data_IF_232602022935
#
_entry.id   IF_232602022935
#
_cell.length_a   1.000
_cell.length_b   1.000
_cell.length_c   1.000
_cell.angle_alpha   90.00
_cell.angle_beta   90.00
_cell.angle_gamma   90.00
#
_symmetry.space_group_name_H-M   'P 1'
#
loop_
_entity.id
_entity.type
_entity.pdbx_description
1 polymer ?
#
# COMPACT_ATOMS: atom_id res chain seq x y z
N UNK A 1 -23.21 40.21 -7.77
CA UNK A 1 -24.43 39.06 -8.07
C UNK A 1 -23.88 38.11 -7.14
N UNK A 2 -23.44 37.78 -6.20
CA UNK A 2 -23.01 36.80 -5.22
C UNK A 2 -24.34 35.80 -4.47
N UNK A 3 -24.18 34.53 -5.48
CA UNK A 3 -24.50 33.09 -4.89
C UNK A 3 -25.20 32.75 -3.42
N UNK A 4 -25.96 32.48 -3.66
CA UNK A 4 -27.14 32.38 -2.45
C UNK A 4 -26.31 30.96 -1.98
N UNK A 5 -25.48 30.44 -1.31
CA UNK A 5 -25.39 29.34 -0.58
C UNK A 5 -26.31 28.74 0.21
N UNK A 6 -27.37 28.01 -0.53
CA UNK A 6 -28.63 26.98 -0.12
C UNK A 6 -28.26 26.49 1.33
N UNK A 7 -28.84 26.98 2.85
CA UNK A 7 -28.36 26.64 3.47
C UNK A 7 -28.80 25.09 3.54
N UNK A 8 -28.01 24.06 4.04
CA UNK A 8 -28.01 22.28 3.59
C UNK A 8 -28.26 22.31 5.18
N UNK A 9 -29.72 21.83 5.48
CA UNK A 9 -30.65 20.92 6.59
C UNK A 9 -30.16 19.46 6.66
N UNK A 10 -30.00 18.66 7.71
CA UNK A 10 -30.02 17.84 7.95
C UNK A 10 -30.76 17.09 9.07
N UNK A 11 -31.60 16.54 9.56
CA UNK A 11 -32.12 15.58 10.38
C UNK A 11 -31.22 15.00 11.73
N UNK A 12 -31.07 15.75 12.63
CA UNK A 12 -30.12 15.06 14.04
C UNK A 12 -31.31 14.99 15.14
N UNK A 13 -31.45 14.02 15.76
CA UNK A 13 -32.67 13.67 16.85
C UNK A 13 -33.58 13.87 16.51
N UNK A 14 -34.53 14.27 15.22
CA UNK A 14 -35.48 14.36 15.14
C UNK A 14 -35.89 15.90 15.04
N UNK A 15 -34.71 16.57 14.40
CA UNK A 15 -35.14 18.08 14.30
C UNK A 15 -34.07 18.33 13.03
N UNK A 16 -34.71 19.38 11.91
CA UNK A 16 -33.95 19.61 11.05
C UNK A 16 -33.33 20.91 11.58
N UNK A 17 -31.94 20.94 11.08
CA UNK A 17 -31.04 21.80 11.45
C UNK A 17 -30.08 22.23 10.26
N UNK A 18 -29.14 23.41 10.36
CA UNK A 18 -28.77 23.30 9.19
C UNK A 18 -27.31 23.04 9.53
N UNK A 19 -26.32 22.63 8.54
CA UNK A 19 -24.74 22.36 9.10
C UNK A 19 -24.22 23.57 9.96
N UNK A 20 -24.26 24.16 9.65
CA UNK A 20 -23.55 25.62 10.57
C UNK A 20 -24.15 25.41 12.24
N UNK A 21 -25.40 25.50 12.52
CA UNK A 21 -25.89 24.88 13.51
C UNK A 21 -25.10 23.56 14.33
N UNK A 22 -24.91 22.48 13.35
CA UNK A 22 -24.94 21.33 14.30
C UNK A 22 -23.36 21.18 14.26
N UNK A 23 -22.46 22.48 13.36
CA UNK A 23 -21.04 22.47 13.49
C UNK A 23 -20.83 23.25 15.32
N UNK A 24 -21.77 24.25 16.07
CA UNK A 24 -21.48 25.32 16.72
C UNK A 24 -21.73 24.05 17.92
N UNK A 25 -22.91 23.33 17.93
CA UNK A 25 -23.84 22.55 19.09
C UNK A 25 -22.51 21.24 19.25
N UNK A 26 -22.19 20.76 18.34
CA UNK A 26 -21.59 19.45 18.63
C UNK A 26 -20.07 19.57 18.38
N UNK A 27 -19.72 21.25 18.61
CA UNK A 27 -18.13 21.69 18.63
C UNK A 27 -17.46 20.68 17.62
N UNK A 28 -17.90 20.54 16.50
CA UNK A 28 -17.67 20.19 15.01
C UNK A 28 -16.84 21.09 13.89
N UNK A 29 -15.78 20.85 13.09
CA UNK A 29 -15.51 22.24 12.38
C UNK A 29 -16.45 21.77 11.00
N UNK A 30 -17.31 23.36 10.57
CA UNK A 30 -18.13 23.02 9.60
C UNK A 30 -17.96 22.09 8.42
N UNK A 31 -16.29 22.46 7.58
CA UNK A 31 -16.02 22.00 6.80
C UNK A 31 -15.84 20.74 6.78
N UNK A 32 -15.79 19.73 7.74
CA UNK A 32 -15.87 18.57 7.95
C UNK A 32 -17.42 18.08 8.05
N UNK A 33 -18.54 18.87 8.92
CA UNK A 33 -19.74 18.21 8.45
C UNK A 33 -19.88 18.46 6.93
N UNK A 34 -19.55 19.12 6.35
CA UNK A 34 -19.81 19.39 4.84
C UNK A 34 -19.01 18.60 4.08
N UNK A 35 -18.36 17.74 4.31
CA UNK A 35 -17.32 16.57 3.71
C UNK A 35 -18.55 15.23 4.18
N UNK A 36 -18.42 15.32 5.25
CA UNK A 36 -19.11 14.20 6.14
C UNK A 36 -20.88 13.92 4.99
N UNK A 37 -21.21 15.10 4.91
CA UNK A 37 -22.66 15.42 4.53
C UNK A 37 -22.36 14.74 2.65
N UNK A 38 -21.53 14.96 2.58
CA UNK A 38 -21.09 15.31 0.84
C UNK A 38 -21.22 13.50 0.58
N UNK A 39 -20.30 12.59 1.32
CA UNK A 39 -19.92 11.26 1.74
C UNK A 39 -20.94 10.32 2.36
N UNK A 40 -22.61 11.16 2.11
CA UNK A 40 -23.39 10.51 2.78
C UNK A 40 -23.82 9.93 4.41
N UNK A 41 -22.89 10.56 4.53
CA UNK A 41 -23.21 11.10 6.81
C UNK A 41 -24.38 11.33 6.91
N UNK A 42 -25.22 10.47 7.19
CA UNK A 42 -26.47 11.69 8.12
C UNK A 42 -27.06 11.16 9.29
N UNK A 43 -28.09 12.17 10.49
CA UNK A 43 -28.09 11.69 11.91
C UNK A 43 -26.94 11.74 12.59
N UNK A 44 -27.04 11.36 13.44
CA UNK A 44 -25.95 10.87 14.68
C UNK A 44 -24.55 9.97 13.91
N UNK A 45 -23.91 9.56 12.77
CA UNK A 45 -23.00 9.45 11.95
C UNK A 45 -22.24 10.93 11.47
N UNK A 46 -23.18 11.58 11.11
CA UNK A 46 -22.89 13.24 10.54
C UNK A 46 -21.95 13.70 11.84
N UNK A 47 -22.39 13.75 13.13
CA UNK A 47 -22.08 14.47 14.07
C UNK A 47 -21.11 13.75 15.12
N UNK A 48 -21.06 12.71 14.83
CA UNK A 48 -20.10 11.60 15.53
C UNK A 48 -18.63 12.57 16.18
N UNK A 49 -17.99 12.28 17.36
CA UNK A 49 -17.07 12.97 17.61
C UNK A 49 -15.71 12.72 17.12
N UNK A 50 -15.05 13.06 16.88
CA UNK A 50 -13.47 13.45 15.97
C UNK A 50 -12.97 12.37 16.98
N UNK A 51 -12.78 11.03 16.93
CA UNK A 51 -11.70 10.25 17.65
C UNK A 51 -10.22 10.34 16.63
N UNK A 52 -9.13 11.11 17.37
CA UNK A 52 -7.48 11.16 16.95
C UNK A 52 -7.49 9.76 17.06
N UNK A 53 -7.23 8.77 16.53
CA UNK A 53 -6.50 7.75 16.54
C UNK A 53 -5.17 7.80 15.47
N UNK A 54 -4.48 8.28 16.31
CA UNK A 54 -2.83 7.56 15.33
C UNK A 54 -2.09 8.47 17.07
N UNK A 55 -1.28 7.45 17.37
CA UNK A 55 -0.46 7.26 18.44
C UNK A 55 0.80 7.76 17.69
N UNK A 56 1.34 8.84 18.33
CA UNK A 56 1.89 9.36 18.60
C UNK A 56 3.10 8.63 18.23
N UNK A 57 3.95 8.67 17.19
CA UNK A 57 5.51 7.64 16.60
C UNK A 57 6.18 8.25 17.36
N UNK A 58 7.09 7.80 18.91
CA UNK A 58 8.06 8.43 19.81
C UNK A 58 9.10 7.95 19.15
N UNK A 59 10.44 8.40 18.87
CA UNK A 59 11.44 8.32 18.60
C UNK A 59 12.37 8.55 19.69
N UNK A 60 13.81 7.83 20.11
CA UNK A 60 14.45 7.86 20.58
C UNK A 60 15.91 9.14 20.09
N UNK A 61 15.95 10.23 21.13
CA UNK A 61 16.84 10.83 20.96
C UNK A 61 17.85 11.40 21.89
N UNK A 62 19.21 10.92 22.11
CA UNK A 62 19.93 10.89 23.36
C UNK A 62 19.07 10.63 23.92
N UNK A 63 18.82 8.94 24.16
CA UNK A 63 18.14 8.53 25.36
C UNK A 63 16.88 8.88 25.75
N UNK A 64 16.09 9.80 25.43
CA UNK A 64 14.65 10.69 25.41
C UNK A 64 13.86 10.15 24.50
N UNK A 65 12.67 9.50 24.67
CA UNK A 65 11.95 9.25 23.61
C UNK A 65 10.73 10.75 23.77
N UNK A 66 10.92 10.66 22.51
CA UNK A 66 10.38 12.04 22.06
C UNK A 66 9.56 11.97 20.67
N UNK A 67 8.44 12.83 20.52
CA UNK A 67 7.51 12.63 19.14
C UNK A 67 8.36 13.45 17.98
N UNK A 68 7.89 13.34 16.59
CA UNK A 68 8.60 14.15 15.91
C UNK A 68 8.26 15.63 16.06
N UNK A 69 7.37 16.02 16.45
CA UNK A 69 7.17 17.60 16.64
C UNK A 69 8.17 18.38 17.73
N UNK A 70 8.50 17.68 18.81
CA UNK A 70 9.21 17.87 19.99
C UNK A 70 10.22 17.90 19.11
N UNK A 71 10.96 17.16 18.27
CA UNK A 71 11.98 16.68 17.90
C UNK A 71 12.42 18.00 17.12
N UNK A 72 11.44 18.38 15.99
CA UNK A 72 11.71 19.32 14.94
C UNK A 72 11.56 20.49 16.13
N UNK A 73 11.18 21.01 16.97
CA UNK A 73 11.11 22.22 17.57
C UNK A 73 12.60 21.76 18.33
N UNK A 74 12.80 21.10 19.38
CA UNK A 74 14.39 21.05 19.65
C UNK A 74 15.65 21.48 19.09
N UNK A 75 15.28 20.62 17.88
CA UNK A 75 16.53 20.88 16.48
C UNK A 75 15.95 21.98 15.45
N UNK A 76 14.79 22.60 15.72
CA UNK A 76 14.69 24.06 14.42
C UNK A 76 14.28 23.27 13.42
N UNK A 77 14.46 22.22 12.74
CA UNK A 77 13.50 21.51 11.63
C UNK A 77 12.31 21.64 11.63
N UNK A 78 12.01 21.45 10.32
CA UNK A 78 10.54 20.88 9.79
C UNK A 78 9.99 19.36 10.10
N UNK A 79 9.41 19.29 11.10
CA UNK A 79 8.06 18.10 11.65
C UNK A 79 8.52 16.84 10.05
N UNK A 80 8.20 17.59 8.70
CA UNK A 80 8.04 16.70 7.48
C UNK A 80 9.68 16.15 7.38
N UNK A 81 10.22 17.25 7.51
CA UNK A 81 12.10 16.69 7.27
C UNK A 81 12.56 15.60 8.46
N UNK A 82 11.91 15.97 9.49
CA UNK A 82 12.26 14.64 10.89
C UNK A 82 11.79 13.53 10.44
N UNK A 83 10.35 13.40 9.90
CA UNK A 83 9.23 12.26 9.25
C UNK A 83 9.76 11.85 8.28
N UNK A 84 10.60 12.47 7.02
CA UNK A 84 11.23 12.19 6.11
C UNK A 84 12.28 11.00 6.07
N UNK A 85 13.01 12.04 6.74
CA UNK A 85 14.63 11.19 7.27
C UNK A 85 14.23 9.97 8.16
N UNK A 86 13.15 9.85 9.10
CA UNK A 86 12.87 8.74 9.81
C UNK A 86 12.20 7.89 9.16
N UNK A 87 11.38 7.66 7.98
CA UNK A 87 11.38 6.64 6.97
C UNK A 87 12.34 6.36 6.08
N UNK A 88 13.40 6.86 5.75
CA UNK A 88 13.98 6.63 5.15
C UNK A 88 15.16 5.68 6.13
N UNK A 89 14.93 5.26 7.07
CA UNK A 89 15.96 4.93 7.84
C UNK A 89 17.08 5.51 8.73
N UNK A 90 16.81 6.97 8.57
CA UNK A 90 17.67 7.85 9.86
C UNK A 90 17.14 7.74 10.93
N UNK A 91 18.37 8.16 11.93
CA UNK A 91 18.23 8.03 13.15
C UNK A 91 18.95 8.79 13.82
N UNK A 92 19.09 9.33 15.24
CA UNK A 92 19.83 10.16 16.02
C UNK A 92 21.26 9.20 15.56
N UNK A 93 22.75 10.15 15.56
CA UNK A 93 22.46 12.02 15.32
C UNK A 93 21.83 12.43 14.14
N UNK A 94 21.84 11.69 13.58
CA UNK A 94 21.55 11.96 11.66
C UNK A 94 20.50 12.55 11.23
N UNK A 95 19.30 12.25 12.30
CA UNK A 95 18.14 12.36 11.81
C UNK A 95 17.84 14.07 12.32
N UNK A 96 18.83 14.69 13.30
CA UNK A 96 18.76 16.01 13.19
C UNK A 96 19.49 17.07 13.16
N UNK A 97 20.42 16.71 12.08
CA UNK A 97 21.12 17.48 11.56
C UNK A 97 20.75 18.30 10.63
N UNK A 98 21.00 20.05 10.11
CA UNK A 98 20.84 20.83 9.60
C UNK A 98 20.36 20.14 8.04
N UNK A 99 19.65 21.09 7.29
CA UNK A 99 19.14 20.77 6.08
C UNK A 99 20.44 20.14 4.62
N UNK A 100 21.29 21.28 4.94
CA UNK A 100 22.18 21.41 4.49
C UNK A 100 23.64 20.44 4.66
N UNK A 101 23.78 20.58 5.78
CA UNK A 101 24.94 19.31 6.65
C UNK A 101 24.35 18.03 5.86
N UNK A 102 22.90 17.46 6.40
CA UNK A 102 22.22 16.31 5.88
C UNK A 102 22.55 16.09 4.48
N UNK A 103 22.04 16.87 3.57
CA UNK A 103 22.00 16.78 2.34
C UNK A 103 23.80 16.75 1.46
N UNK A 104 24.75 17.19 2.36
CA UNK A 104 26.05 16.70 2.16
C UNK A 104 26.91 15.58 2.27
N UNK A 105 26.28 14.97 3.27
CA UNK A 105 26.59 13.93 4.10
C UNK A 105 25.96 12.83 3.19
N UNK A 106 24.51 12.69 2.77
CA UNK A 106 24.04 11.57 1.87
C UNK A 106 23.90 11.98 0.31
N UNK A 107 24.62 13.02 0.01
CA UNK A 107 25.16 13.22 -1.15
C UNK A 107 26.54 12.20 -1.55
N UNK A 108 27.35 12.57 -0.73
CA UNK A 108 28.67 11.32 -0.35
C UNK A 108 28.62 9.73 -0.11
N UNK A 109 27.60 9.81 0.45
CA UNK A 109 27.78 8.28 1.44
C UNK A 109 26.26 7.48 0.63
N UNK A 110 26.90 6.45 -0.10
CA UNK A 110 25.61 5.47 -0.89
C UNK A 110 25.73 4.97 0.87
N UNK A 111 24.64 4.29 0.50
CA UNK A 111 23.68 3.01 1.66
C UNK A 111 24.71 2.14 2.47
N UNK A 112 25.79 1.97 1.49
CA UNK A 112 26.99 1.45 2.07
C UNK A 112 27.91 1.75 3.15
N UNK A 113 28.30 3.10 2.75
CA UNK A 113 29.03 4.23 3.47
C UNK A 113 28.23 4.73 4.66
N UNK A 114 27.21 4.00 5.25
CA UNK A 114 26.59 4.19 6.53
C UNK A 114 27.43 3.91 7.95
N UNK A 115 27.66 4.47 8.11
CA UNK A 115 28.36 4.04 9.74
C UNK A 115 27.59 3.10 10.56
N UNK A 116 27.67 2.33 11.22
CA UNK A 116 26.81 1.12 12.24
C UNK A 116 28.24 1.02 13.32
N UNK A 117 27.31 0.81 14.81
CA UNK A 117 28.42 -0.14 15.45
C UNK A 117 27.70 -2.18 15.52
N UNK A 118 28.61 -2.92 15.86
CA UNK A 118 28.29 -4.02 15.54
C UNK A 118 29.05 -4.53 16.16
N UNK A 119 29.25 -5.70 17.21
CA UNK A 119 29.76 -6.08 18.07
C UNK A 119 31.04 -5.09 18.96
N UNK A 120 30.62 -4.34 19.11
CA UNK A 120 31.74 -2.70 19.74
C UNK A 120 32.57 -2.38 18.82
N UNK A 121 32.46 -2.62 17.78
CA UNK A 121 32.89 -2.12 16.59
C UNK A 121 32.27 -1.15 15.92
N UNK A 122 32.82 0.35 15.70
CA UNK A 122 32.26 0.77 14.18
C UNK A 122 32.94 0.67 12.66
N UNK A 123 31.77 0.18 12.59
CA UNK A 123 32.05 -0.21 10.81
C UNK A 123 31.32 0.10 9.85
N UNK A 124 31.42 0.50 8.31
CA UNK A 124 30.12 0.45 7.96
C UNK A 124 29.32 -0.83 7.27
N UNK A 125 28.28 -0.41 6.91
CA UNK A 125 27.14 -1.56 6.08
C UNK A 125 27.97 -2.01 5.49
N UNK A 126 29.07 -0.93 4.65
CA UNK A 126 29.61 -2.22 3.70
C UNK A 126 31.17 -2.68 3.76
N UNK A 127 31.44 -2.41 4.90
CA UNK A 127 32.65 -3.39 5.98
C UNK A 127 31.95 -4.74 6.72
N UNK A 128 30.52 -4.30 7.23
CA UNK A 128 29.84 -5.22 7.51
C UNK A 128 29.87 -6.76 6.86
N UNK A 129 29.18 -6.12 5.48
CA UNK A 129 28.68 -6.77 4.73
C UNK A 129 29.86 -7.98 4.67
N UNK A 130 30.87 -7.22 4.20
CA UNK A 130 32.09 -7.80 3.60
C UNK A 130 33.06 -8.76 4.68
N UNK A 131 32.92 -8.58 5.78
CA UNK A 131 34.03 -9.21 6.89
C UNK A 131 32.62 -10.32 7.68
N UNK A 132 31.27 -10.02 7.73
CA UNK A 132 30.29 -11.54 7.94
C UNK A 132 29.59 -12.03 6.83
N UNK A 133 30.18 -12.10 5.92
CA UNK A 133 29.86 -12.28 4.77
C UNK A 133 28.68 -12.16 3.99
N UNK A 134 27.59 -11.32 4.69
CA UNK A 134 26.23 -11.18 4.44
C UNK A 134 26.05 -10.60 2.95
N UNK A 135 25.28 -10.60 2.04
CA UNK A 135 25.21 -9.35 0.88
C UNK A 135 24.94 -8.20 1.16
N UNK A 136 25.15 -7.24 0.83
CA UNK A 136 25.44 -5.79 1.22
C UNK A 136 24.05 -5.34 1.18
N UNK A 137 22.82 -5.77 -0.05
CA UNK A 137 21.68 -5.14 0.22
C UNK A 137 21.02 -6.01 1.58
N UNK A 138 21.49 -7.52 1.79
CA UNK A 138 20.15 -7.43 3.07
C UNK A 138 20.41 -6.59 4.40
N UNK A 139 22.04 -6.47 4.57
CA UNK A 139 22.99 -5.75 5.63
C UNK A 139 22.04 -4.15 5.48
N UNK A 140 21.87 -3.67 4.14
CA UNK A 140 21.50 -2.21 4.05
C UNK A 140 19.72 -2.67 4.74
N UNK A 141 19.00 -3.25 4.03
CA UNK A 141 17.63 -3.47 4.14
C UNK A 141 17.30 -3.69 5.65
N UNK A 142 18.02 -4.52 6.20
CA UNK A 142 17.98 -4.55 7.63
C UNK A 142 17.96 -3.54 8.47
N UNK A 143 18.91 -2.50 7.98
CA UNK A 143 19.18 -1.30 8.69
C UNK A 143 18.26 -0.33 8.70
N UNK A 144 17.74 -0.43 6.89
CA UNK A 144 16.53 0.53 6.80
C UNK A 144 15.08 0.11 7.59
N UNK A 145 15.27 -0.94 7.82
CA UNK A 145 14.21 -1.99 8.47
C UNK A 145 14.31 -1.66 10.36
N UNK A 146 15.48 -0.80 10.56
CA UNK A 146 15.93 -0.59 11.78
C UNK A 146 16.59 -1.29 12.69
N UNK A 147 16.97 -2.98 12.35
CA UNK A 147 17.58 -3.50 12.89
C UNK A 147 19.04 -3.11 12.94
N UNK A 148 19.60 -3.31 14.10
CA UNK A 148 21.22 -2.98 14.72
C UNK A 148 22.08 -3.84 15.22
N UNK A 149 23.13 -4.00 15.80
CA UNK A 149 23.85 -5.08 16.29
C UNK A 149 24.49 -5.53 15.44
N UNK A 150 24.39 -7.28 16.19
CA UNK A 150 25.00 -8.24 15.60
C UNK A 150 23.76 -9.09 14.31
N UNK A 151 22.17 -8.37 14.59
CA UNK A 151 21.56 -8.62 14.34
C UNK A 151 21.43 -8.59 12.71
N UNK A 152 21.90 -7.34 12.30
CA UNK A 152 22.26 -7.07 11.23
C UNK A 152 23.22 -7.86 10.41
N UNK A 153 23.62 -8.64 10.65
CA UNK A 153 25.08 -10.01 10.13
C UNK A 153 24.36 -11.04 10.41
N UNK A 154 23.38 -11.01 11.19
CA UNK A 154 22.56 -12.96 11.70
C UNK A 154 22.65 -13.54 9.82
N UNK A 155 23.20 -14.47 9.65
CA UNK A 155 22.79 -15.05 8.45
C UNK A 155 21.56 -15.65 8.84
N UNK A 156 20.04 -15.67 8.14
CA UNK A 156 18.98 -16.23 8.39
C UNK A 156 18.80 -17.25 7.65
N UNK A 157 19.04 -18.46 8.51
CA UNK A 157 18.80 -20.01 7.28
C UNK A 157 17.42 -19.35 7.09
N UNK A 158 17.26 -20.00 6.15
CA UNK A 158 16.20 -19.94 5.00
C UNK A 158 15.45 -21.58 5.69
N UNK A 159 14.21 -21.32 6.13
CA UNK A 159 13.41 -22.60 6.50
C UNK A 159 12.98 -22.75 5.43
N UNK A 160 13.30 -22.91 3.75
CA UNK A 160 12.54 -23.53 2.87
C UNK A 160 11.34 -24.28 3.40
N UNK A 161 9.90 -23.77 3.76
CA UNK A 161 9.38 -24.57 3.73
C UNK A 161 8.62 -25.67 3.01
N UNK A 162 9.26 -27.29 3.73
CA UNK A 162 8.97 -28.30 2.64
C UNK A 162 7.66 -28.39 1.62
N UNK A 163 7.51 -29.31 0.43
CA UNK A 163 6.77 -29.27 -0.55
C UNK A 163 5.38 -29.22 0.73
N UNK A 164 3.97 -29.19 0.37
CA UNK A 164 2.82 -29.50 0.56
C UNK A 164 2.34 -30.57 0.57
N UNK A 165 2.42 -31.79 1.01
CA UNK A 165 2.00 -32.87 1.24
C UNK A 165 0.49 -32.86 1.53
N UNK A 166 -0.45 -33.23 0.39
CA UNK A 166 -1.57 -33.63 0.69
C UNK A 166 -2.18 -34.78 1.79
N UNK A 167 -3.34 -34.91 2.09
CA UNK A 167 -3.60 -36.35 2.78
C UNK A 167 -3.69 -37.41 2.37
N UNK A 168 -3.46 -37.68 0.83
CA UNK A 168 -3.51 -38.65 0.05
C UNK A 168 -1.58 -38.73 -0.08
N UNK A 169 -0.94 -38.07 0.30
CA UNK A 169 0.45 -38.52 0.30
C UNK A 169 0.81 -37.81 -0.65
N UNK A 170 0.31 -37.58 -1.68
CA UNK A 170 0.79 -37.11 -2.99
C UNK A 170 1.58 -35.06 -2.59
N UNK A 171 2.26 -34.50 -3.30
CA UNK A 171 3.08 -33.41 -3.49
C UNK A 171 1.36 -32.15 -4.25
N UNK A 172 1.57 -31.41 -3.55
CA UNK A 172 0.61 -29.95 -4.27
C UNK A 172 1.31 -29.92 -5.94
N UNK A 173 2.70 -30.18 -6.15
CA UNK A 173 2.99 -30.13 -7.17
C UNK A 173 2.81 -31.52 -8.20
N UNK A 174 2.90 -32.77 -7.46
CA UNK A 174 2.15 -33.96 -8.13
C UNK A 174 1.25 -33.69 -8.37
N UNK A 175 -0.20 -33.33 -7.82
CA UNK A 175 -1.39 -33.16 -8.43
C UNK A 175 -1.55 -31.92 -9.25
N UNK A 176 -0.34 -30.57 -9.18
CA UNK A 176 -0.88 -30.07 -10.42
C UNK A 176 -0.60 -30.49 -11.77
N UNK A 177 0.58 -31.40 -11.96
CA UNK A 177 0.77 -32.23 -12.81
C UNK A 177 0.23 -33.27 -13.47
N UNK A 178 -0.43 -33.53 -12.63
CA UNK A 178 -1.93 -34.72 -12.58
C UNK A 178 -3.34 -34.63 -13.15
N UNK A 179 -3.10 -33.25 -12.71
CA UNK A 179 -5.14 -32.43 -12.65
C UNK A 179 -4.56 -31.33 -14.44
N UNK A 180 -3.13 -31.48 -14.91
CA UNK A 180 -2.94 -30.08 -15.23
C UNK A 180 -3.68 -28.79 -15.41
N UNK A 181 -4.17 -28.76 -13.56
CA UNK A 181 -4.58 -27.30 -13.16
C UNK A 181 -3.20 -26.65 -12.50
N UNK A 182 -2.71 -25.69 -12.58
CA UNK A 182 -1.77 -24.75 -12.68
C UNK A 182 -1.57 -24.58 -10.74
N UNK A 183 0.05 -24.80 -10.70
CA UNK A 183 0.52 -25.23 -8.89
C UNK A 183 0.33 -23.92 -8.40
N UNK A 184 -0.17 -22.43 -8.96
CA UNK A 184 -0.26 -21.07 -8.18
C UNK A 184 -2.02 -21.31 -7.65
N UNK A 185 -2.21 -21.72 -8.53
CA UNK A 185 -4.17 -22.26 -8.83
C UNK A 185 -4.40 -23.03 -7.48
N UNK A 186 -3.72 -24.34 -7.43
CA UNK A 186 -3.78 -25.24 -6.29
C UNK A 186 -3.24 -24.66 -4.53
N UNK A 187 -2.32 -23.91 -4.97
CA UNK A 187 -1.45 -23.48 -3.82
C UNK A 187 -2.72 -22.53 -3.30
N UNK A 188 -3.14 -21.72 -3.51
CA UNK A 188 -4.39 -20.52 -3.57
C UNK A 188 -5.39 -21.23 -2.77
N UNK A 189 -5.84 -22.14 -3.59
CA UNK A 189 -7.08 -23.07 -2.92
C UNK A 189 -6.58 -23.73 -1.48
N UNK A 190 -5.54 -24.18 -1.53
CA UNK A 190 -5.00 -25.16 -0.03
C UNK A 190 -4.62 -24.16 0.73
N UNK A 191 -4.19 -22.42 0.93
CA UNK A 191 -4.51 -21.47 1.52
C UNK A 191 -5.47 -21.50 1.95
N UNK A 192 -6.39 -21.48 1.12
CA UNK A 192 -8.54 -21.00 1.21
C UNK A 192 -8.87 -22.61 2.11
N UNK A 193 -8.44 -23.14 2.59
CA UNK A 193 -8.47 -24.82 3.28
C UNK A 193 -9.38 -25.27 2.65
N UNK A 194 -9.33 -25.25 1.54
CA UNK A 194 -9.92 -26.20 0.35
C UNK A 194 -8.99 -28.02 0.21
N UNK A 195 -10.05 -28.62 0.13
CA UNK A 195 -9.03 -30.67 0.51
C UNK A 195 -10.03 -31.38 -0.43
N UNK A 196 -9.32 -32.10 -0.95
CA UNK A 196 -9.51 -33.14 -1.56
C UNK A 196 -10.24 -32.52 -2.92
N UNK A 197 -11.87 -33.24 -3.68
CA UNK A 197 -12.09 -33.04 -4.66
C UNK A 197 -12.27 -31.56 -5.14
N UNK A 198 -12.53 -30.76 -4.11
CA UNK A 198 -12.52 -28.84 -4.22
C UNK A 198 -11.31 -28.82 -4.24
N UNK A 199 -10.09 -29.25 -4.20
CA UNK A 199 -8.99 -28.67 -4.49
C UNK A 199 -8.31 -28.89 -6.00
N UNK A 200 -9.19 -30.15 -6.61
CA UNK A 200 -8.16 -30.35 -7.84
C UNK A 200 -10.00 -30.17 -9.21
N UNK A 201 -10.77 -29.70 -8.60
CA UNK A 201 -11.70 -28.82 -9.34
C UNK A 201 -11.37 -28.18 -10.96
N UNK A 202 -11.46 -28.20 -12.03
CA UNK A 202 -11.20 -27.44 -13.25
C UNK A 202 -11.79 -26.10 -12.93
N UNK A 203 -10.39 -25.88 -13.13
CA UNK A 203 -11.03 -23.46 -13.35
C UNK A 203 -12.13 -24.02 -14.66
N UNK A 204 -13.29 -23.24 -14.48
CA UNK A 204 -14.32 -22.76 -15.41
C UNK A 204 -14.19 -21.98 -15.79
N UNK A 205 -13.70 -21.97 -17.03
CA UNK A 205 -13.47 -20.68 -18.14
C UNK A 205 -14.43 -19.95 -18.58
N UNK A 206 -15.11 -19.12 -17.56
CA UNK A 206 -15.99 -18.06 -18.50
C UNK A 206 -15.47 -17.13 -19.64
N UNK A 207 -16.02 -18.16 -20.46
CA UNK A 207 -16.05 -16.48 -22.01
C UNK A 207 -16.67 -15.55 -21.65
N UNK A 208 -16.05 -14.50 -21.33
CA UNK A 208 -16.77 -12.84 -21.32
C UNK A 208 -17.19 -12.58 -22.60
N UNK A 209 -18.25 -12.81 -23.02
CA UNK A 209 -19.43 -12.70 -24.23
C UNK A 209 -19.71 -10.83 -24.25
N UNK A 210 -20.23 -10.26 -25.10
CA UNK A 210 -20.40 -9.18 -25.04
C UNK A 210 -21.59 -8.90 -26.59
N UNK A 211 -22.68 -8.12 -26.28
CA UNK A 211 -23.56 -7.88 -27.53
C UNK A 211 -23.15 -6.39 -28.42
N UNK A 212 -22.65 -6.95 -29.69
CA UNK A 212 -22.66 -5.80 -30.29
C UNK A 212 -23.19 -6.16 -31.48
N UNK A 213 -23.94 -4.92 -32.26
CA UNK A 213 -24.67 -5.03 -33.28
C UNK A 213 -25.66 -5.97 -33.40
N UNK A 214 -26.41 -6.61 -32.10
CA UNK A 214 -27.57 -7.30 -32.14
C UNK A 214 -27.27 -8.75 -32.59
N UNK A 215 -26.02 -9.18 -32.15
CA UNK A 215 -24.49 -10.63 -32.46
C UNK A 215 -24.14 -10.55 -31.17
N UNK A 216 -24.02 -11.91 -30.11
CA UNK A 216 -22.96 -12.28 -29.09
C UNK A 216 -21.26 -12.15 -30.07
N UNK A 217 -20.58 -11.29 -29.24
CA UNK A 217 -19.46 -11.51 -29.63
C UNK A 217 -18.29 -11.79 -28.42
N UNK A 218 -17.68 -12.61 -28.64
CA UNK A 218 -16.60 -12.84 -27.44
C UNK A 218 -15.34 -11.39 -27.81
N UNK A 219 -14.46 -11.03 -26.77
CA UNK A 219 -14.02 -10.12 -26.83
C UNK A 219 -12.50 -10.34 -27.91
N UNK A 220 -11.92 -11.94 -28.05
CA UNK A 220 -10.92 -11.98 -28.55
C UNK A 220 -11.75 -11.89 -30.76
N UNK A 221 -12.82 -12.29 -30.67
CA UNK A 221 -13.14 -11.51 -32.14
C UNK A 221 -13.27 -10.21 -32.31
N UNK A 222 -14.01 -9.35 -31.05
CA UNK A 222 -14.11 -8.47 -30.84
C UNK A 222 -12.60 -7.24 -31.42
N UNK A 223 -11.75 -8.02 -30.70
CA UNK A 223 -10.35 -7.68 -31.17
C UNK A 223 -9.70 -7.58 -32.43
N UNK A 224 -9.91 -8.94 -32.77
CA UNK A 224 -9.57 -9.44 -34.40
C UNK A 224 -10.36 -8.71 -35.20
N UNK A 225 -11.72 -8.21 -34.97
CA UNK A 225 -12.43 -7.44 -36.14
C UNK A 225 -12.06 -5.98 -36.10
N UNK A 226 -12.06 -5.81 -35.04
CA UNK A 226 -11.71 -4.15 -34.55
C UNK A 226 -10.59 -3.39 -34.77
N UNK A 227 -9.34 -4.68 -34.42
CA UNK A 227 -7.75 -4.40 -34.39
C UNK A 227 -7.95 -3.60 -32.80
N UNK A 228 -8.16 -3.78 -31.88
CA UNK A 228 -8.23 -3.12 -30.50
C UNK A 228 -7.84 -3.96 -29.47
N UNK A 229 -6.71 -3.76 -28.96
CA UNK A 229 -6.73 -4.65 -27.58
C UNK A 229 -7.80 -5.29 -27.20
N UNK A 230 -7.46 -6.90 -26.72
CA UNK A 230 -8.58 -7.44 -25.99
C UNK A 230 -8.76 -7.10 -24.48
N UNK A 231 -7.31 -6.78 -23.77
CA UNK A 231 -7.41 -5.57 -22.77
C UNK A 231 -7.98 -4.42 -22.60
N UNK A 232 -7.99 -3.37 -23.87
CA UNK A 232 -8.83 -2.44 -23.86
C UNK A 232 -10.20 -2.51 -23.75
N UNK A 233 -10.56 -3.50 -24.81
CA UNK A 233 -12.01 -3.86 -24.90
C UNK A 233 -12.58 -4.20 -23.36
N UNK A 234 -11.95 -4.86 -22.34
CA UNK A 234 -12.38 -5.54 -21.28
C UNK A 234 -12.23 -4.30 -20.31
N UNK A 235 -11.55 -3.32 -20.57
CA UNK A 235 -11.02 -2.29 -19.62
C UNK A 235 -12.34 -1.47 -19.63
N UNK A 236 -12.96 -1.21 -21.00
CA UNK A 236 -14.35 -0.49 -21.90
C UNK A 236 -15.43 -0.83 -21.26
N UNK A 237 -15.63 -2.58 -21.17
CA UNK A 237 -17.21 -3.16 -20.54
C UNK A 237 -16.64 -2.90 -19.26
N UNK A 238 -15.73 -3.04 -18.60
CA UNK A 238 -15.86 -3.01 -17.29
C UNK A 238 -16.06 -1.70 -16.25
N UNK A 239 -16.19 -0.41 -17.42
CA UNK A 239 -16.83 0.72 -17.33
C UNK A 239 -18.00 1.32 -17.74
N UNK A 240 -18.35 0.11 -18.31
CA UNK A 240 -19.89 0.02 -18.87
C UNK A 240 -19.90 1.06 -20.49
N UNK A 241 -19.16 0.83 -20.74
CA UNK A 241 -19.49 0.88 -23.03
C UNK A 241 -19.60 0.16 -23.55
N UNK A 242 -20.57 0.13 -24.43
CA UNK A 242 -21.45 -0.31 -25.05
C UNK A 242 -21.27 0.13 -26.69
N UNK A 243 -21.56 -0.94 -27.86
CA UNK A 243 -22.16 -0.53 -28.78
C UNK A 243 -20.68 0.28 -29.51
N UNK A 244 -20.82 1.09 -30.28
CA UNK A 244 -19.32 2.11 -31.00
C UNK A 244 -18.39 2.73 -30.24
N UNK A 245 -18.79 2.37 -29.13
CA UNK A 245 -17.87 3.09 -27.97
C UNK A 245 -16.65 1.93 -27.87
N UNK A 246 -17.42 0.70 -27.44
CA UNK A 246 -16.56 -0.49 -27.04
C UNK A 246 -15.48 -0.30 -28.23
N UNK A 247 -15.46 -0.26 -29.34
CA UNK A 247 -14.73 -0.53 -30.40
C UNK A 247 -13.92 0.60 -31.04
N UNK A 248 -13.91 1.73 -30.21
CA UNK A 248 -13.58 3.01 -30.85
C UNK A 248 -11.96 2.54 -31.03
N UNK A 249 -11.37 3.33 -31.95
CA UNK A 249 -9.71 3.00 -32.07
C UNK A 249 -9.54 3.40 -30.91
N UNK A 250 -8.12 2.73 -30.08
CA UNK A 250 -7.35 3.49 -29.31
C UNK A 250 -6.50 4.98 -29.39
N UNK A 251 -7.16 5.61 -28.46
CA UNK A 251 -6.41 6.99 -29.02
C UNK A 251 -4.80 6.91 -29.35
N UNK A 252 -4.27 7.23 -30.57
CA UNK A 252 -3.46 7.56 -30.44
C UNK A 252 -2.43 8.69 -30.17
N UNK A 253 -1.77 8.99 -29.08
CA UNK A 253 -1.46 10.54 -29.49
C UNK A 253 -0.20 10.90 -30.39
N UNK A 254 -0.73 11.84 -31.39
CA UNK A 254 -0.41 12.10 -32.52
C UNK A 254 1.38 12.81 -32.10
N UNK A 255 2.08 11.77 -32.76
CA UNK A 255 3.60 11.72 -32.28
C UNK A 255 4.07 13.36 -32.25
#
# INVERSE_FOLDING_TARGET
MADHRGIKTEDVDGQLRSLSYLADKYEIDQIRLTTRYKNGERGKRLVRPVHYTKGLQMIDIDGQKMNFIQVAKKFGLNQQTVLSRYKRGVRYPDIVLPVDEFKRKMKRDGPQDIQTVIDGHEMTLGEASAEYQVKPSTVINRYKRGIRGPELVQTVKRVTSGPIVLEDGQTLSELAAKTRIDYMTLWQRYQAGKRGAELSVQPKRKRFMVDYQGRTWTLLELSRAFHVPVGTLRNRVKQGESGDNLVRPPYSPKK
#
